data_IF_866131281643
#
_entry.id   IF_866131281643
#
_cell.length_a   1.000
_cell.length_b   1.000
_cell.length_c   1.000
_cell.angle_alpha   90.00
_cell.angle_beta   90.00
_cell.angle_gamma   90.00
#
_symmetry.space_group_name_H-M   'P 1'
#
loop_
_entity.id
_entity.type
_entity.pdbx_description
1 polymer ?
#
# COMPACT_ATOMS: atom_id res chain seq x y z
N UNK A 1 -44.72 -8.62 57.25
CA UNK A 1 -42.93 -8.30 56.83
C UNK A 1 -43.15 -9.82 56.14
N UNK A 2 -42.98 -9.76 54.65
CA UNK A 2 -42.13 -10.71 54.05
C UNK A 2 -40.78 -9.89 53.08
N UNK A 3 -39.75 -10.08 52.69
CA UNK A 3 -38.93 -9.48 52.12
C UNK A 3 -38.59 -10.50 51.04
N UNK A 4 -38.63 -10.63 49.83
CA UNK A 4 -38.67 -11.56 48.79
C UNK A 4 -37.20 -11.46 48.49
N UNK A 5 -36.84 -12.98 47.71
CA UNK A 5 -35.91 -13.49 47.75
C UNK A 5 -35.26 -12.97 46.47
N UNK A 6 -33.73 -12.99 46.14
CA UNK A 6 -32.24 -11.94 45.06
C UNK A 6 -32.84 -13.01 44.32
N UNK A 7 -33.51 -12.90 43.11
CA UNK A 7 -32.79 -13.48 41.95
C UNK A 7 -31.83 -12.88 40.79
N UNK A 8 -30.88 -13.84 41.02
CA UNK A 8 -29.88 -13.58 40.04
C UNK A 8 -30.23 -14.18 38.65
N UNK A 9 -29.52 -12.89 37.83
CA UNK A 9 -29.78 -13.54 36.72
C UNK A 9 -28.76 -14.35 35.42
N UNK A 10 -28.95 -15.47 35.60
CA UNK A 10 -28.22 -16.33 34.77
C UNK A 10 -27.65 -15.72 33.03
N UNK A 11 -26.13 -15.54 33.10
CA UNK A 11 -25.61 -15.27 32.33
C UNK A 11 -25.98 -15.72 31.24
N UNK A 12 -26.23 -14.67 30.07
CA UNK A 12 -26.30 -15.51 28.87
C UNK A 12 -25.28 -15.67 27.87
N UNK A 13 -24.62 -17.06 27.40
CA UNK A 13 -23.34 -17.38 26.81
C UNK A 13 -22.91 -15.94 25.47
N UNK A 14 -22.06 -15.81 25.91
CA UNK A 14 -21.54 -14.65 24.83
C UNK A 14 -20.75 -15.33 23.11
N UNK A 15 -22.19 -15.33 22.22
CA UNK A 15 -20.96 -16.02 20.80
C UNK A 15 -20.05 -14.95 20.14
N UNK A 16 -18.85 -15.74 20.54
CA UNK A 16 -17.83 -15.36 20.15
C UNK A 16 -17.77 -15.50 18.37
N UNK A 17 -18.18 -13.91 18.11
CA UNK A 17 -18.28 -14.19 16.64
C UNK A 17 -17.03 -13.76 16.16
N UNK A 18 -15.82 -14.40 16.51
CA UNK A 18 -14.97 -14.33 15.97
C UNK A 18 -14.59 -15.11 14.72
N UNK A 19 -15.54 -16.40 14.50
CA UNK A 19 -14.98 -16.67 13.13
C UNK A 19 -15.60 -16.61 11.86
N UNK A 20 -16.57 -15.38 11.98
CA UNK A 20 -17.04 -14.77 10.60
C UNK A 20 -16.72 -14.06 10.15
N UNK A 21 -15.15 -13.14 10.81
CA UNK A 21 -14.79 -12.45 9.75
C UNK A 21 -13.42 -12.65 9.43
N UNK A 22 -12.85 -13.96 10.06
CA UNK A 22 -11.85 -15.20 9.34
C UNK A 22 -11.82 -16.22 8.15
N UNK A 23 -13.11 -16.24 7.98
CA UNK A 23 -13.76 -17.52 6.89
C UNK A 23 -13.97 -16.09 5.69
N UNK A 24 -14.21 -14.94 5.48
CA UNK A 24 -14.22 -13.66 4.63
C UNK A 24 -12.81 -13.26 3.93
N UNK A 25 -12.01 -13.81 4.52
CA UNK A 25 -10.59 -13.98 3.99
C UNK A 25 -9.84 -14.84 2.94
N UNK A 26 -10.62 -15.97 3.18
CA UNK A 26 -10.38 -17.05 2.74
C UNK A 26 -11.17 -17.54 1.53
N UNK A 27 -10.88 -17.21 0.20
CA UNK A 27 -11.77 -17.16 -0.77
C UNK A 27 -11.73 -15.86 -1.65
N UNK A 28 -10.87 -14.76 -1.25
CA UNK A 28 -11.08 -13.42 -2.09
C UNK A 28 -9.60 -13.44 -3.36
N UNK A 29 -9.91 -13.62 -4.80
CA UNK A 29 -8.87 -13.40 -5.48
C UNK A 29 -8.65 -11.82 -5.45
N UNK A 30 -7.59 -11.55 -5.06
CA UNK A 30 -6.67 -10.31 -5.18
C UNK A 30 -5.91 -10.27 -6.36
N UNK A 31 -6.29 -9.30 -6.85
CA UNK A 31 -5.02 -8.87 -8.26
C UNK A 31 -4.84 -7.65 -7.97
N UNK A 32 -3.44 -7.61 -8.31
CA UNK A 32 -2.38 -5.90 -8.48
C UNK A 32 -2.73 -6.24 -10.14
N UNK A 33 -3.47 -4.48 -10.37
CA UNK A 33 -2.69 -3.93 -11.37
C UNK A 33 -1.73 -2.82 -11.34
N UNK A 34 -1.05 -2.52 -12.02
CA UNK A 34 0.11 -1.96 -12.16
C UNK A 34 1.02 -1.42 -13.24
N UNK A 35 1.53 -0.50 -13.42
CA UNK A 35 2.37 0.14 -14.66
C UNK A 35 3.68 -1.15 -14.85
N UNK A 36 4.44 -1.36 -16.39
CA UNK A 36 5.41 -1.94 -16.29
C UNK A 36 6.62 -0.95 -16.14
N UNK A 37 7.47 -0.91 -15.20
CA UNK A 37 8.31 -0.40 -14.00
C UNK A 37 7.77 -0.03 -13.01
N UNK A 38 6.59 -0.90 -12.38
CA UNK A 38 6.54 -1.05 -11.16
C UNK A 38 7.47 -1.58 -10.09
N UNK A 39 7.92 -1.13 -9.10
CA UNK A 39 7.26 -0.02 -8.40
C UNK A 39 7.98 1.28 -8.49
N UNK A 40 8.85 1.61 -9.69
CA UNK A 40 9.34 2.80 -9.79
C UNK A 40 7.89 4.06 -10.55
N UNK A 41 7.42 3.30 -11.20
CA UNK A 41 6.48 4.07 -11.55
C UNK A 41 5.39 3.82 -11.37
N UNK A 42 4.25 4.71 -10.91
CA UNK A 42 2.53 4.45 -9.97
C UNK A 42 1.76 5.62 -11.01
N UNK A 43 0.51 4.42 -11.15
CA UNK A 43 -0.26 5.49 -11.72
C UNK A 43 -1.98 5.30 -11.23
N UNK A 44 -1.64 4.95 -10.01
CA UNK A 44 -2.80 4.23 -9.00
C UNK A 44 -4.30 5.26 -9.46
N UNK A 45 -4.33 6.31 -9.79
CA UNK A 45 -5.82 7.55 -9.95
C UNK A 45 -6.08 7.12 -11.19
N UNK A 46 -5.15 6.56 -12.17
CA UNK A 46 -5.42 6.76 -13.67
C UNK A 46 -5.84 5.10 -14.15
N UNK A 47 -5.21 4.15 -13.32
CA UNK A 47 -6.01 3.05 -13.77
C UNK A 47 -6.79 2.71 -12.88
N UNK A 48 -7.49 3.43 -11.88
CA UNK A 48 -8.91 3.43 -10.88
C UNK A 48 -9.95 3.90 -12.49
N UNK A 49 -9.48 5.32 -12.73
CA UNK A 49 -9.99 5.99 -14.01
C UNK A 49 -9.95 5.15 -15.08
N UNK A 50 -9.10 4.80 -15.84
CA UNK A 50 -9.18 3.83 -16.30
C UNK A 50 -10.58 2.35 -16.68
N UNK A 51 -10.05 1.80 -15.86
CA UNK A 51 -11.08 0.73 -15.19
C UNK A 51 -12.60 1.12 -14.88
N UNK A 52 -12.71 2.02 -14.46
CA UNK A 52 -14.01 2.45 -14.40
C UNK A 52 -14.82 2.74 -15.38
N UNK A 53 -13.56 3.89 -16.37
CA UNK A 53 -14.04 4.14 -17.82
C UNK A 53 -14.56 2.84 -18.54
N UNK A 54 -14.13 1.87 -18.89
CA UNK A 54 -13.94 0.57 -19.72
C UNK A 54 -14.76 -0.37 -18.68
N UNK A 55 -15.49 0.22 -17.99
CA UNK A 55 -16.44 -0.40 -17.13
C UNK A 55 -17.89 -0.19 -17.49
N UNK A 56 -18.37 1.33 -18.21
CA UNK A 56 -19.33 1.70 -18.26
C UNK A 56 -18.95 1.68 -20.40
N UNK A 57 -18.22 1.37 -20.56
CA UNK A 57 -17.93 0.91 -21.97
C UNK A 57 -18.49 -0.62 -22.61
N UNK A 58 -18.74 -1.27 -21.47
CA UNK A 58 -19.64 -2.28 -21.62
C UNK A 58 -20.66 -2.35 -22.31
N UNK A 59 -21.09 -3.40 -23.62
CA UNK A 59 -22.68 -3.37 -23.91
C UNK A 59 -23.37 -3.43 -22.00
N UNK A 60 -24.74 -3.09 -22.14
CA UNK A 60 -25.96 -2.97 -21.28
C UNK A 60 -26.00 -5.00 -20.93
N UNK A 61 -26.05 -5.44 -22.09
CA UNK A 61 -26.14 -7.04 -21.83
C UNK A 61 -24.88 -8.12 -21.19
N UNK A 62 -23.80 -7.16 -21.30
CA UNK A 62 -22.89 -7.48 -21.06
C UNK A 62 -22.29 -8.23 -19.88
N UNK A 63 -21.54 -9.21 -19.51
CA UNK A 63 -21.36 -9.42 -18.09
C UNK A 63 -20.20 -8.29 -17.30
N UNK A 64 -20.49 -7.70 -17.13
CA UNK A 64 -19.32 -6.32 -16.55
C UNK A 64 -18.33 -7.58 -15.05
N UNK A 65 -17.18 -6.97 -15.26
CA UNK A 65 -16.54 -7.59 -14.14
C UNK A 65 -17.05 -7.10 -12.25
N UNK A 66 -16.98 -7.34 -11.30
CA UNK A 66 -17.41 -7.09 -10.18
C UNK A 66 -16.58 -7.61 -9.07
N UNK A 67 -16.48 -6.12 -8.28
CA UNK A 67 -15.40 -6.25 -7.36
C UNK A 67 -15.47 -5.99 -5.68
N UNK A 68 -15.24 -6.30 -5.11
CA UNK A 68 -15.88 -6.37 -3.48
C UNK A 68 -15.41 -4.80 -3.08
N UNK A 69 -14.03 -4.23 -3.96
CA UNK A 69 -13.19 -3.27 -3.00
C UNK A 69 -11.80 -3.31 -3.67
N UNK A 70 -11.36 -2.02 -3.90
CA UNK A 70 -10.17 -1.84 -4.46
C UNK A 70 -9.29 -1.43 -3.40
N UNK A 71 -8.19 -1.15 -3.35
CA UNK A 71 -7.14 -0.71 -2.19
C UNK A 71 -5.71 -0.39 -2.62
N UNK A 72 -5.32 0.34 -2.13
CA UNK A 72 -3.92 0.91 -2.62
C UNK A 72 -2.79 0.17 -2.19
N UNK A 73 -1.32 -0.91 -2.26
CA UNK A 73 -0.47 -1.22 -1.70
C UNK A 73 0.63 -0.85 -2.48
N UNK A 74 1.59 0.04 -1.93
CA UNK A 74 2.82 0.27 -1.82
C UNK A 74 2.83 1.07 -3.83
N UNK A 75 1.82 1.84 -3.81
CA UNK A 75 1.85 2.57 -5.13
C UNK A 75 0.96 1.55 -6.39
N UNK A 76 0.39 0.53 -5.79
CA UNK A 76 -0.15 -0.33 -7.09
C UNK A 76 -1.78 -0.57 -6.26
N UNK A 77 -2.56 -0.83 -7.52
CA UNK A 77 -4.21 -0.40 -7.40
C UNK A 77 -4.62 -2.32 -6.87
N UNK A 78 -5.18 -2.98 -5.90
CA UNK A 78 -5.25 -3.97 -5.66
C UNK A 78 -6.62 -3.89 -5.72
N UNK A 79 -7.38 -4.69 -6.70
CA UNK A 79 -8.70 -5.32 -6.92
C UNK A 79 -9.24 -6.68 -6.23
N UNK A 80 -10.09 -6.45 -5.40
CA UNK A 80 -10.29 -7.81 -4.69
C UNK A 80 -11.61 -7.99 -5.83
N UNK A 81 -11.64 -9.55 -6.68
CA UNK A 81 -12.55 -9.79 -7.46
C UNK A 81 -13.63 -10.74 -7.12
N UNK A 82 -14.49 -10.87 -7.32
CA UNK A 82 -15.31 -11.84 -7.03
C UNK A 82 -15.81 -12.92 -7.45
N UNK A 83 -14.77 -13.09 -8.17
CA UNK A 83 -14.96 -14.75 -9.47
C UNK A 83 -13.65 -14.44 -10.57
N UNK A 84 -13.55 -15.74 -11.24
CA UNK A 84 -12.20 -15.80 -12.31
C UNK A 84 -12.50 -15.04 -13.43
N UNK A 85 -14.09 -14.84 -13.75
CA UNK A 85 -14.40 -13.96 -14.74
C UNK A 85 -14.05 -12.61 -14.69
N UNK A 86 -13.99 -11.96 -13.65
CA UNK A 86 -13.47 -10.28 -13.49
C UNK A 86 -12.15 -10.17 -13.68
N UNK A 87 -11.10 -11.60 -13.24
CA UNK A 87 -9.98 -11.80 -13.27
C UNK A 87 -9.28 -11.98 -14.42
N UNK A 88 -10.19 -12.83 -15.21
CA UNK A 88 -9.86 -12.73 -16.85
C UNK A 88 -9.91 -11.68 -17.50
N UNK A 89 -11.19 -11.05 -16.93
CA UNK A 89 -11.05 -9.49 -17.85
C UNK A 89 -10.03 -8.41 -17.63
N UNK A 90 -10.01 -8.38 -16.26
CA UNK A 90 -8.67 -7.32 -15.76
C UNK A 90 -7.69 -7.66 -16.96
N UNK A 91 -7.15 -9.19 -16.98
CA UNK A 91 -6.15 -9.00 -17.95
C UNK A 91 -6.34 -9.01 -19.05
N UNK A 92 -7.26 -9.48 -19.25
CA UNK A 92 -7.41 -9.03 -20.70
C UNK A 92 -7.76 -7.14 -20.73
N UNK A 93 -8.41 -6.67 -20.46
CA UNK A 93 -8.15 -4.97 -20.04
C UNK A 93 -6.24 -4.60 -19.81
N UNK A 94 -5.32 -5.19 -18.94
CA UNK A 94 -4.45 -4.77 -19.46
C UNK A 94 -3.37 -5.01 -20.14
N UNK A 95 -3.90 -6.11 -21.59
CA UNK A 95 -3.58 -5.94 -23.19
C UNK A 95 -3.85 -4.31 -23.92
N UNK A 96 -5.24 -4.49 -23.36
CA UNK A 96 -5.62 -3.05 -23.93
C UNK A 96 -5.23 -1.85 -24.03
N UNK A 97 -5.24 -1.58 -22.83
CA UNK A 97 -4.89 -0.48 -22.17
C UNK A 97 -3.65 0.28 -21.70
N UNK A 98 -3.21 1.41 -22.21
CA UNK A 98 -1.74 1.73 -21.37
C UNK A 98 -2.19 3.38 -21.13
N UNK A 99 -0.94 3.79 -20.46
CA UNK A 99 -1.17 4.83 -19.39
C UNK A 99 0.28 5.77 -20.85
N UNK A 100 0.01 6.62 -21.03
CA UNK A 100 0.70 7.60 -21.89
C UNK A 100 1.57 6.50 -22.99
N UNK A 101 2.97 6.19 -22.79
CA UNK A 101 3.45 4.98 -23.34
C UNK A 101 3.67 3.59 -22.55
N UNK A 102 3.37 3.76 -21.28
CA UNK A 102 3.77 2.55 -20.75
C UNK A 102 2.54 1.64 -20.41
N UNK A 103 3.15 0.45 -20.59
CA UNK A 103 2.15 -0.72 -20.60
C UNK A 103 1.26 -1.38 -19.13
N UNK A 104 0.54 -1.82 -18.87
CA UNK A 104 -0.14 -2.29 -18.00
C UNK A 104 0.28 -3.65 -17.35
N UNK A 105 0.35 -4.36 -16.17
CA UNK A 105 0.39 -5.77 -15.65
C UNK A 105 -0.61 -6.24 -15.04
N UNK A 106 -0.86 -7.02 -15.12
CA UNK A 106 -2.03 -8.02 -13.91
C UNK A 106 -1.36 -9.32 -13.27
N UNK A 107 -1.11 -9.23 -12.05
CA UNK A 107 -0.55 -10.22 -11.24
C UNK A 107 -1.57 -10.55 -9.30
N UNK A 108 -1.46 -11.64 -9.64
CA UNK A 108 -1.72 -11.50 -7.73
C UNK A 108 -1.13 -10.63 -6.97
N UNK A 109 -1.71 -10.57 -6.29
CA UNK A 109 -1.53 -9.60 -5.02
C UNK A 109 0.01 -9.74 -4.10
N UNK A 110 -0.37 -11.64 -3.95
CA UNK A 110 1.04 -11.70 -3.04
C UNK A 110 2.37 -12.23 -3.59
N UNK A 111 2.34 -12.19 -5.14
CA UNK A 111 3.80 -11.69 -6.15
C UNK A 111 4.12 -10.17 -6.17
N UNK A 112 3.30 -9.39 -5.88
CA UNK A 112 4.50 -7.80 -5.88
C UNK A 112 5.31 -7.95 -5.10
N UNK A 113 6.52 -7.44 -5.76
CA UNK A 113 7.40 -7.12 -4.51
C UNK A 113 7.73 -6.98 -3.39
N UNK A 114 7.84 -7.30 -2.27
CA UNK A 114 8.15 -6.99 -1.40
C UNK A 114 8.40 -5.30 -0.91
N UNK A 115 7.87 -4.20 -0.75
CA UNK A 115 8.65 -3.33 -0.67
C UNK A 115 8.46 -3.00 1.05
N UNK A 116 9.40 -2.37 1.74
CA UNK A 116 9.91 -1.94 2.90
C UNK A 116 9.60 -0.66 2.93
N UNK A 117 8.99 -0.11 4.00
CA UNK A 117 8.51 1.51 4.10
C UNK A 117 9.70 1.82 5.42
N UNK A 118 10.39 2.57 5.24
CA UNK A 118 11.73 3.30 5.58
C UNK A 118 10.83 5.23 5.82
N UNK A 119 11.29 5.81 6.91
CA UNK A 119 11.95 6.89 7.26
C UNK A 119 12.93 7.53 7.20
N UNK A 120 13.56 8.60 6.09
CA UNK A 120 14.43 9.25 6.00
C UNK A 120 14.77 10.17 7.01
N UNK A 121 15.89 10.55 8.06
CA UNK A 121 16.09 11.72 8.86
C UNK A 121 17.16 12.22 8.27
N UNK A 122 16.91 13.45 7.84
CA UNK A 122 17.83 14.13 6.92
C UNK A 122 18.26 15.53 8.18
N UNK A 123 19.10 15.95 9.27
CA UNK A 123 19.88 16.74 9.72
C UNK A 123 20.11 17.89 9.17
N UNK A 124 20.15 17.88 8.07
CA UNK A 124 20.83 19.68 7.06
C UNK A 124 19.08 19.95 7.33
N UNK A 125 18.81 21.11 7.41
CA UNK A 125 17.49 22.51 7.37
C UNK A 125 17.48 22.60 5.71
N UNK A 126 18.66 23.15 5.06
CA UNK A 126 18.70 23.71 3.96
C UNK A 126 18.16 22.65 2.50
N UNK A 127 18.66 21.26 3.08
CA UNK A 127 18.68 20.17 2.21
C UNK A 127 16.97 19.86 1.35
N UNK A 128 16.56 19.32 0.59
CA UNK A 128 15.53 19.20 0.08
C UNK A 128 15.54 17.58 0.05
N UNK A 129 14.51 17.02 0.19
CA UNK A 129 13.83 15.32 -0.24
C UNK A 129 14.74 15.00 -1.29
N UNK A 130 14.59 15.59 -2.58
CA UNK A 130 14.81 15.61 -3.68
C UNK A 130 16.20 15.70 -3.80
N UNK A 131 16.75 16.19 -3.02
CA UNK A 131 18.32 16.72 -2.99
C UNK A 131 18.86 15.51 -1.81
N UNK A 132 18.43 15.09 -0.87
CA UNK A 132 18.77 14.27 -0.09
C UNK A 132 18.75 12.84 -0.86
N UNK A 133 17.73 12.33 -1.52
CA UNK A 133 17.63 11.46 -2.48
C UNK A 133 19.04 11.08 -3.52
N UNK A 134 19.46 12.33 -4.25
CA UNK A 134 20.16 12.50 -4.99
C UNK A 134 21.63 11.94 -4.49
N UNK A 135 21.75 12.66 -2.86
CA UNK A 135 23.05 12.27 -2.30
C UNK A 135 23.18 11.45 -2.11
N UNK A 136 22.38 10.43 -1.91
CA UNK A 136 22.18 9.59 -1.07
C UNK A 136 22.37 8.31 -2.59
N UNK A 137 21.63 8.57 -3.66
CA UNK A 137 22.25 7.69 -4.93
C UNK A 137 23.83 7.64 -4.97
N UNK A 138 24.62 8.91 -4.72
CA UNK A 138 25.80 9.33 -5.42
C UNK A 138 26.73 8.73 -4.47
N UNK A 139 26.47 8.67 -2.76
CA UNK A 139 27.35 8.35 -1.86
C UNK A 139 27.06 7.00 -1.50
N UNK A 140 26.04 6.42 -1.64
CA UNK A 140 25.94 5.02 -1.03
C UNK A 140 25.81 3.98 -2.64
N UNK A 141 26.97 3.65 -2.71
CA UNK A 141 26.90 2.22 -3.90
C UNK A 141 26.11 1.14 -3.67
N UNK A 142 25.28 0.71 -4.70
CA UNK A 142 24.13 -0.04 -4.39
C UNK A 142 22.88 0.19 -3.68
N UNK A 143 22.63 1.47 -2.96
CA UNK A 143 21.64 1.97 -2.32
C UNK A 143 20.14 2.28 -3.62
N UNK A 144 20.85 2.65 -4.46
CA UNK A 144 19.22 2.68 -5.52
C UNK A 144 18.36 3.23 -5.00
N UNK A 145 18.94 4.63 -4.60
CA UNK A 145 17.93 5.25 -4.20
C UNK A 145 16.71 5.78 -5.42
N UNK A 146 17.02 5.74 -6.65
CA UNK A 146 16.14 5.91 -7.73
C UNK A 146 15.21 4.86 -8.17
N UNK A 147 15.01 3.87 -7.58
CA UNK A 147 14.27 2.86 -7.10
C UNK A 147 13.55 3.20 -5.80
N UNK A 148 13.36 3.95 -5.39
CA UNK A 148 12.76 4.66 -4.20
C UNK A 148 11.73 5.42 -4.24
N UNK A 149 10.32 4.68 -3.77
CA UNK A 149 8.60 5.41 -3.89
C UNK A 149 8.98 6.46 -2.53
N UNK A 150 8.95 7.79 -2.73
CA UNK A 150 8.89 8.87 -1.68
C UNK A 150 7.23 8.92 -1.28
N UNK A 151 6.65 8.70 0.11
CA UNK A 151 5.21 8.90 0.11
C UNK A 151 4.60 10.31 0.15
N UNK A 152 3.73 10.07 -1.02
CA UNK A 152 3.28 11.77 -0.96
C UNK A 152 2.54 12.14 0.22
N UNK A 153 2.91 13.51 0.77
CA UNK A 153 2.36 13.85 2.36
C UNK A 153 3.65 13.74 3.27
N UNK A 154 4.30 12.93 3.31
CA UNK A 154 5.38 12.56 4.27
C UNK A 154 6.70 13.38 4.37
N UNK A 155 6.74 14.25 3.41
CA UNK A 155 7.60 15.23 4.10
C UNK A 155 6.99 15.65 4.64
N UNK A 156 7.94 16.33 5.92
CA UNK A 156 7.71 17.13 7.35
C UNK A 156 9.51 17.92 7.29
N UNK A 157 9.25 19.15 7.59
CA UNK A 157 10.32 19.50 8.16
C UNK A 157 10.02 20.62 9.26
N UNK A 158 10.99 20.81 10.29
CA UNK A 158 10.94 20.99 11.46
C UNK A 158 12.36 22.29 11.64
N UNK A 159 12.54 23.05 12.68
CA UNK A 159 13.15 23.85 13.34
C UNK A 159 14.95 23.03 12.82
N UNK A 160 14.85 21.79 12.76
CA UNK A 160 16.68 21.22 13.08
C UNK A 160 16.80 20.41 11.79
N UNK A 161 15.48 19.62 10.97
CA UNK A 161 15.63 18.51 9.77
C UNK A 161 14.40 18.54 9.14
N UNK A 162 14.42 17.85 8.24
CA UNK A 162 13.85 17.19 7.13
C UNK A 162 13.50 15.59 7.39
N UNK A 163 11.90 15.13 6.86
CA UNK A 163 12.06 14.17 7.65
C UNK A 163 11.00 13.69 6.08
N UNK A 164 11.04 12.33 4.79
CA UNK A 164 10.41 12.36 4.43
C UNK A 164 10.26 10.30 4.30
N UNK A 165 8.80 9.66 4.09
CA UNK A 165 8.84 8.43 4.34
C UNK A 165 8.96 7.83 2.80
N UNK A 166 9.44 6.38 2.48
CA UNK A 166 10.53 5.84 1.37
C UNK A 166 9.84 4.50 1.54
N UNK A 167 9.23 3.96 0.53
CA UNK A 167 8.97 2.46 0.10
C UNK A 167 10.65 2.08 -0.96
N UNK A 168 11.44 0.97 -0.20
CA UNK A 168 12.65 0.55 -0.75
C UNK A 168 12.15 -1.39 -0.89
N UNK A 169 13.24 -1.13 -2.63
CA UNK A 169 13.14 -2.80 -2.75
C UNK A 169 14.26 -3.35 -1.42
N UNK A 170 14.00 -4.75 -1.64
CA UNK A 170 15.03 -5.61 -1.14
C UNK A 170 16.42 -5.74 -0.64
N UNK A 171 16.83 -4.81 -2.33
CA UNK A 171 18.10 -4.45 -2.42
C UNK A 171 18.54 -3.35 -1.78
N UNK A 172 18.29 -2.53 -1.57
CA UNK A 172 17.93 -1.67 -0.83
C UNK A 172 17.95 -1.35 0.76
N UNK A 173 17.14 -2.26 1.07
CA UNK A 173 17.16 -2.65 2.52
C UNK A 173 18.70 -3.56 2.90
N UNK A 174 19.01 -4.40 2.17
CA UNK A 174 20.14 -5.33 2.38
C UNK A 174 21.36 -4.04 2.55
N UNK A 175 21.32 -3.66 1.61
CA UNK A 175 22.81 -2.00 1.84
C UNK A 175 22.38 -1.04 3.34
N UNK A 176 21.46 -1.35 3.44
CA UNK A 176 20.94 0.00 4.39
C UNK A 176 21.15 -0.92 5.92
N UNK A 177 20.67 -2.10 6.03
CA UNK A 177 21.35 -3.35 6.78
C UNK A 177 23.03 -3.34 7.09
N UNK A 178 23.82 -3.30 5.85
CA UNK A 178 25.33 -3.43 6.02
C UNK A 178 25.96 -1.74 6.46
N UNK A 179 25.54 -0.76 6.40
CA UNK A 179 25.85 0.33 7.26
C UNK A 179 25.04 0.53 8.48
N UNK A 180 24.38 -0.05 8.91
CA UNK A 180 23.71 0.22 10.79
C UNK A 180 22.47 0.85 10.31
N UNK A 181 22.31 1.04 8.77
CA UNK A 181 21.10 2.15 9.12
C UNK A 181 21.25 3.84 8.90
N UNK A 182 22.53 4.17 8.76
CA UNK A 182 22.92 5.61 8.95
C UNK A 182 23.55 5.43 7.45
N UNK A 183 23.34 5.76 6.22
CA UNK A 183 24.43 5.96 4.90
C UNK A 183 24.54 7.29 4.87
N UNK A 184 25.30 7.26 4.01
CA UNK A 184 26.32 8.48 3.64
C UNK A 184 25.30 9.54 3.14
N UNK A 185 24.60 11.00 3.57
CA UNK A 185 24.39 11.85 2.94
C UNK A 185 24.95 13.07 3.20
N UNK A 186 25.28 14.27 1.83
CA UNK A 186 25.91 15.39 1.76
C UNK A 186 26.67 15.42 2.66
N UNK A 187 27.29 15.86 3.76
CA UNK A 187 28.30 16.35 4.75
C UNK A 187 28.52 15.43 5.93
N UNK A 188 27.19 14.43 5.90
CA UNK A 188 27.20 13.58 7.12
C UNK A 188 26.78 12.49 6.65
N UNK A 189 25.92 11.90 7.96
CA UNK A 189 25.33 10.90 7.58
C UNK A 189 23.86 10.99 8.14
N UNK A 190 22.88 10.07 7.04
CA UNK A 190 21.43 10.36 8.05
C UNK A 190 21.12 9.13 8.50
N UNK A 191 19.83 9.13 9.33
CA UNK A 191 19.03 7.81 9.77
C UNK A 191 18.41 7.53 9.35
N UNK A 192 18.11 6.65 8.52
CA UNK A 192 17.10 5.88 8.43
C UNK A 192 16.58 4.75 8.92
N UNK A 193 14.84 5.02 9.41
CA UNK A 193 14.35 4.40 10.52
C UNK A 193 13.40 3.17 9.39
N UNK A 194 13.91 1.74 9.75
CA UNK A 194 12.36 1.03 9.05
C UNK A 194 11.47 0.65 9.83
N UNK A 195 10.29 1.20 9.07
CA UNK A 195 8.98 1.39 9.80
C UNK A 195 8.54 -0.41 9.65
N UNK A 196 8.58 -1.05 10.64
CA UNK A 196 8.02 -2.09 10.73
C UNK A 196 6.46 -1.92 11.12
N UNK A 197 5.78 -2.22 9.67
CA UNK A 197 4.58 -2.41 9.69
C UNK A 197 4.30 -3.76 9.86
N UNK A 198 4.07 -4.18 11.24
CA UNK A 198 3.30 -4.91 11.55
C UNK A 198 2.07 -4.87 11.22
N UNK A 199 1.84 -5.90 10.26
CA UNK A 199 0.32 -5.64 8.94
C UNK A 199 -0.59 -5.19 9.86
N UNK A 200 -1.15 -4.20 10.04
CA UNK A 200 -2.72 -3.51 10.31
C UNK A 200 -3.08 -4.12 9.13
N UNK A 201 -3.50 -4.88 8.69
CA UNK A 201 -4.53 -5.49 8.18
C UNK A 201 -5.82 -5.62 9.28
N UNK A 202 -6.06 -4.01 9.60
CA UNK A 202 -7.54 -3.77 10.30
C UNK A 202 -7.51 -1.98 10.28
N UNK A 203 -8.82 -2.07 10.02
CA UNK A 203 -9.69 -0.65 10.35
C UNK A 203 -9.19 0.25 9.51
N UNK A 204 -10.01 0.38 8.46
CA UNK A 204 -10.91 1.57 7.92
C UNK A 204 -12.20 1.64 7.37
N UNK A 205 -13.12 1.00 8.43
CA UNK A 205 -14.71 0.93 8.13
C UNK A 205 -14.70 1.68 9.80
N UNK A 206 -15.83 2.66 9.51
CA UNK A 206 -16.61 3.22 10.22
C UNK A 206 -15.55 4.69 10.92
N UNK A 207 -16.61 5.69 10.28
CA UNK A 207 -16.84 6.95 10.42
C UNK A 207 -18.28 7.30 9.93
N UNK A 208 -19.30 6.81 10.34
CA UNK A 208 -20.64 7.13 10.18
C UNK A 208 -21.24 7.79 11.39
N UNK A 209 -20.59 9.04 11.37
CA UNK A 209 -20.95 10.07 12.21
C UNK A 209 -22.37 10.56 11.95
N UNK A 210 -23.33 10.27 13.16
CA UNK A 210 -25.03 10.55 13.22
C UNK A 210 -24.92 12.02 13.51
N UNK A 211 -25.80 13.08 13.56
CA UNK A 211 -26.22 13.90 13.96
C UNK A 211 -27.60 13.89 13.95
#
# INVERSE_FOLDING_TARGET
MPSPAENRPSKKPKVTDQGAHARAITGMIRMAFVPEGYPEKKEVKEIRRLVRGHILELPEDGLAPTFTGTWERDGAVIFNCTNQKSVDWLKSLSTEIKIGSTVLRVLPAGELPKCHRVVVHVEELDMAGEEAIKLLDRQNAGLGTREWVVVRGSVSRDAKSAHFAALIGNRSLEVLKTCGFKPFCGLGRTTIRLLDIERKEEMTAGASGSA
#
